data_IF_966655680690
#
_entry.id   IF_966655680690
#
_cell.length_a   1.000
_cell.length_b   1.000
_cell.length_c   1.000
_cell.angle_alpha   90.00
_cell.angle_beta   90.00
_cell.angle_gamma   90.00
#
_symmetry.space_group_name_H-M   'P 1'
#
loop_
_entity.id
_entity.type
_entity.pdbx_description
1 polymer ?
#
# COMPACT_ATOMS: atom_id res chain seq x y z
N UNK A 1 -53.08 -25.26 10.88
CA UNK A 1 -52.41 -24.59 9.71
C UNK A 1 -52.70 -22.78 9.90
N UNK A 2 -51.65 -22.35 10.84
CA UNK A 2 -51.42 -20.80 10.73
C UNK A 2 -51.20 -19.76 9.12
N UNK A 3 -52.33 -19.01 9.29
CA UNK A 3 -52.67 -18.14 8.25
C UNK A 3 -50.72 -17.47 8.04
N UNK A 4 -50.38 -17.23 9.20
CA UNK A 4 -48.45 -16.41 9.10
C UNK A 4 -47.73 -17.61 8.22
N UNK A 5 -48.00 -18.49 7.58
CA UNK A 5 -46.72 -19.48 7.38
C UNK A 5 -47.96 -19.24 5.86
N UNK A 6 -48.82 -18.79 5.94
CA UNK A 6 -49.04 -18.55 4.15
C UNK A 6 -48.52 -17.60 3.16
N UNK A 7 -48.60 -16.06 4.22
CA UNK A 7 -47.86 -14.89 3.82
C UNK A 7 -46.58 -15.33 3.58
N UNK A 8 -45.80 -15.56 3.89
CA UNK A 8 -44.11 -16.24 4.09
C UNK A 8 -44.22 -16.80 3.02
N UNK A 9 -44.55 -17.75 2.34
CA UNK A 9 -44.66 -18.52 1.39
C UNK A 9 -45.37 -18.12 -0.17
N UNK A 10 -45.95 -17.13 0.02
CA UNK A 10 -46.84 -16.28 -1.03
C UNK A 10 -45.70 -15.34 -1.16
N UNK A 11 -44.73 -14.64 -0.23
CA UNK A 11 -44.00 -13.85 -0.30
C UNK A 11 -42.48 -14.51 -0.52
N UNK A 12 -42.00 -15.52 -0.79
CA UNK A 12 -40.90 -16.29 -1.39
C UNK A 12 -41.29 -16.29 -2.75
N UNK A 13 -42.09 -17.10 -2.96
CA UNK A 13 -42.89 -17.60 -4.25
C UNK A 13 -43.22 -16.30 -5.20
N UNK A 14 -43.50 -14.58 -4.84
CA UNK A 14 -43.43 -13.52 -5.40
C UNK A 14 -42.24 -13.53 -5.46
N UNK A 15 -41.37 -12.91 -4.82
CA UNK A 15 -39.75 -12.95 -4.43
C UNK A 15 -38.63 -13.64 -5.74
N UNK A 16 -39.56 -14.89 -5.69
CA UNK A 16 -39.30 -15.72 -7.52
C UNK A 16 -39.20 -16.01 -8.84
N UNK A 17 -40.95 -15.26 -8.57
CA UNK A 17 -41.33 -15.07 -9.70
C UNK A 17 -40.24 -13.46 -10.07
N UNK A 18 -40.45 -12.87 -9.33
CA UNK A 18 -39.74 -11.33 -9.55
C UNK A 18 -38.21 -11.72 -10.06
N UNK A 19 -37.53 -12.43 -9.70
CA UNK A 19 -36.05 -12.82 -9.82
C UNK A 19 -36.17 -13.65 -11.51
N UNK A 20 -37.59 -13.94 -11.84
CA UNK A 20 -37.91 -14.53 -12.86
C UNK A 20 -38.16 -13.98 -14.20
N UNK A 21 -39.00 -13.01 -13.77
CA UNK A 21 -39.57 -11.71 -14.74
C UNK A 21 -38.61 -10.81 -14.94
N UNK A 22 -37.88 -10.12 -13.76
CA UNK A 22 -36.94 -9.52 -14.19
C UNK A 22 -35.55 -9.68 -13.66
N UNK A 23 -34.91 -10.57 -14.90
CA UNK A 23 -33.55 -11.08 -14.46
C UNK A 23 -33.03 -9.82 -14.41
N UNK A 24 -32.45 -9.22 -13.38
CA UNK A 24 -31.22 -8.36 -12.85
C UNK A 24 -30.19 -8.95 -13.50
N UNK A 25 -29.49 -8.07 -14.74
CA UNK A 25 -28.90 -8.38 -15.70
C UNK A 25 -27.73 -8.96 -15.09
N UNK A 26 -27.70 -10.62 -15.41
CA UNK A 26 -27.02 -11.41 -15.20
C UNK A 26 -25.92 -11.41 -16.15
N UNK A 27 -25.47 -10.37 -16.32
CA UNK A 27 -23.85 -10.75 -16.88
C UNK A 27 -23.26 -11.97 -16.78
N UNK A 28 -23.37 -13.04 -17.85
CA UNK A 28 -22.48 -13.91 -17.81
C UNK A 28 -21.25 -13.74 -18.35
N UNK A 29 -19.94 -13.30 -17.86
CA UNK A 29 -18.69 -13.39 -18.34
C UNK A 29 -18.36 -14.95 -19.52
N UNK A 30 -18.53 -14.02 -21.11
CA UNK A 30 -18.24 -15.46 -21.53
C UNK A 30 -17.38 -15.88 -22.22
N UNK A 31 -15.62 -15.15 -21.13
CA UNK A 31 -14.57 -15.61 -21.28
C UNK A 31 -13.73 -15.70 -20.12
N UNK A 32 -12.96 -16.44 -19.53
CA UNK A 32 -11.58 -15.57 -18.41
C UNK A 32 -11.29 -14.37 -19.19
N UNK A 33 -11.06 -13.32 -19.03
CA UNK A 33 -9.80 -12.64 -19.80
C UNK A 33 -8.68 -13.13 -19.88
N UNK A 34 -8.84 -13.79 -20.77
CA UNK A 34 -7.15 -13.92 -21.02
C UNK A 34 -6.08 -12.89 -21.81
N UNK A 35 -5.37 -12.04 -20.82
CA UNK A 35 -4.20 -11.30 -21.59
C UNK A 35 -3.89 -11.77 -22.79
N UNK A 36 -4.26 -11.45 -24.21
CA UNK A 36 -3.41 -11.59 -25.32
C UNK A 36 -2.37 -11.18 -25.18
N UNK A 37 -0.85 -11.45 -24.97
CA UNK A 37 0.46 -10.68 -25.02
C UNK A 37 0.45 -9.46 -24.41
N UNK A 38 0.41 -9.07 -22.83
CA UNK A 38 0.91 -7.95 -22.51
C UNK A 38 0.26 -6.90 -22.47
N UNK A 39 -0.58 -6.18 -22.18
CA UNK A 39 -0.96 -4.44 -22.21
C UNK A 39 0.40 -3.90 -21.78
N UNK A 40 0.63 -2.83 -22.07
CA UNK A 40 1.17 -1.87 -21.99
C UNK A 40 0.76 -1.03 -20.44
N UNK A 41 1.03 -0.21 -19.62
CA UNK A 41 -0.04 0.81 -18.73
C UNK A 41 -0.68 1.70 -19.29
N UNK A 42 -0.38 2.06 -20.55
CA UNK A 42 -0.94 3.23 -21.40
C UNK A 42 -2.17 2.49 -21.96
N UNK A 43 -1.93 1.20 -22.54
CA UNK A 43 -2.89 0.09 -23.40
C UNK A 43 -3.85 -0.16 -21.79
N UNK A 44 -3.15 -0.37 -20.78
CA UNK A 44 -4.28 -0.96 -19.85
C UNK A 44 -5.41 0.09 -19.66
N UNK A 45 -4.48 1.73 -18.91
CA UNK A 45 -5.53 2.67 -18.60
C UNK A 45 -6.27 2.69 -19.79
N UNK A 46 -5.97 2.65 -20.78
CA UNK A 46 -7.38 2.88 -22.41
C UNK A 46 -8.36 1.44 -22.20
N UNK A 47 -8.17 0.66 -21.83
CA UNK A 47 -8.61 -0.54 -21.38
C UNK A 47 -9.96 -0.77 -20.28
N UNK A 48 -9.49 -0.20 -19.07
CA UNK A 48 -9.96 0.26 -18.19
C UNK A 48 -11.01 1.15 -18.10
N UNK A 49 -10.89 2.22 -19.18
CA UNK A 49 -12.19 3.22 -19.36
C UNK A 49 -13.65 2.27 -20.00
N UNK A 50 -13.29 0.81 -20.60
CA UNK A 50 -14.41 0.01 -20.63
C UNK A 50 -15.22 -0.66 -19.09
N UNK A 51 -15.76 -0.27 -19.05
CA UNK A 51 -16.81 -1.39 -17.69
C UNK A 51 -16.93 -2.47 -17.83
N UNK A 52 -16.80 -3.15 -19.20
CA UNK A 52 -16.99 -4.99 -19.43
C UNK A 52 -15.76 -5.36 -18.83
N UNK A 53 -15.43 -4.95 -19.66
CA UNK A 53 -13.40 -4.93 -19.34
C UNK A 53 -12.84 -5.14 -17.58
N UNK A 54 -13.52 -3.85 -16.66
CA UNK A 54 -13.16 -4.20 -15.61
C UNK A 54 -14.38 -5.59 -14.68
N UNK A 55 -15.61 -5.31 -15.50
CA UNK A 55 -16.03 -6.46 -14.31
C UNK A 55 -15.43 -8.01 -15.01
N UNK A 56 -14.57 -8.69 -15.85
CA UNK A 56 -14.08 -9.15 -16.47
C UNK A 56 -12.96 -9.47 -15.63
N UNK A 57 -11.99 -8.44 -15.01
CA UNK A 57 -11.13 -8.78 -14.16
C UNK A 57 -11.72 -8.87 -12.76
N UNK A 58 -12.73 -7.82 -12.49
CA UNK A 58 -13.68 -8.49 -11.03
C UNK A 58 -13.95 -10.03 -10.79
N UNK A 59 -14.26 -10.51 -12.58
CA UNK A 59 -15.09 -12.22 -12.20
C UNK A 59 -13.61 -12.81 -11.94
N UNK A 60 -12.65 -12.30 -12.84
CA UNK A 60 -11.38 -12.89 -12.59
C UNK A 60 -10.90 -13.35 -11.06
N UNK A 61 -11.05 -11.87 -10.48
CA UNK A 61 -10.93 -12.13 -8.87
C UNK A 61 -11.56 -12.78 -8.04
N UNK A 62 -12.86 -12.78 -8.32
CA UNK A 62 -13.56 -13.97 -7.58
C UNK A 62 -13.78 -14.95 -7.83
N UNK A 63 -13.28 -15.65 -9.40
CA UNK A 63 -13.77 -16.94 -9.74
C UNK A 63 -11.54 -17.94 -8.81
N UNK A 64 -10.66 -17.01 -9.60
CA UNK A 64 -9.57 -16.97 -9.33
C UNK A 64 -8.87 -17.01 -7.83
N UNK A 65 -8.83 -15.55 -7.30
CA UNK A 65 -7.99 -14.93 -6.17
C UNK A 65 -9.04 -15.25 -4.85
N UNK A 66 -10.25 -14.93 -4.53
CA UNK A 66 -10.89 -14.91 -3.68
C UNK A 66 -11.61 -16.47 -2.88
N UNK A 67 -10.74 -17.36 -3.75
CA UNK A 67 -11.34 -18.98 -3.48
C UNK A 67 -10.04 -18.97 -2.21
N UNK A 68 -9.05 -18.25 -2.42
CA UNK A 68 -7.93 -18.35 -1.17
C UNK A 68 -8.45 -18.41 -0.06
N UNK A 69 -9.42 -17.48 0.46
CA UNK A 69 -9.98 -16.98 1.49
C UNK A 69 -10.53 -18.31 2.04
N UNK A 70 -10.88 -19.79 1.35
CA UNK A 70 -10.46 -21.17 1.76
C UNK A 70 -9.54 -21.38 2.76
N UNK A 71 -8.94 -21.76 3.87
CA UNK A 71 -7.93 -21.83 4.42
C UNK A 71 -7.46 -23.85 3.80
N UNK A 72 -8.49 -24.37 3.44
CA UNK A 72 -7.62 -25.65 2.75
C UNK A 72 -7.08 -25.66 1.56
N UNK A 73 -7.89 -24.40 0.70
CA UNK A 73 -7.56 -24.47 -0.47
C UNK A 73 -5.73 -23.58 -0.59
N UNK A 74 -5.96 -22.70 0.40
CA UNK A 74 -4.78 -21.23 0.32
C UNK A 74 -3.52 -22.98 0.83
N UNK A 75 -3.85 -23.36 1.53
CA UNK A 75 -2.64 -24.85 2.16
C UNK A 75 -2.39 -25.16 1.55
N UNK A 76 -3.16 -25.82 0.33
CA UNK A 76 -3.06 -27.09 -1.19
C UNK A 76 -2.13 -26.12 -1.57
N UNK A 77 -2.27 -24.90 -1.73
CA UNK A 77 -1.51 -23.88 -2.85
C UNK A 77 -0.09 -23.66 -2.13
N UNK A 78 -0.14 -23.24 -1.06
CA UNK A 78 0.88 -22.80 -0.19
C UNK A 78 2.08 -24.38 -0.44
N UNK A 79 1.51 -25.62 -0.24
CA UNK A 79 2.27 -26.64 -0.04
C UNK A 79 2.80 -27.18 -1.59
N UNK A 80 1.62 -26.56 -2.67
CA UNK A 80 1.81 -27.39 -3.76
C UNK A 80 3.56 -26.67 -4.60
N UNK A 81 4.43 -28.15 -4.91
CA UNK A 81 5.87 -27.57 -5.38
C UNK A 81 5.62 -28.51 -6.56
N UNK A 82 4.58 -28.71 -7.07
CA UNK A 82 4.44 -29.13 -8.40
C UNK A 82 5.03 -28.65 -9.58
N UNK A 83 6.33 -28.30 -10.46
CA UNK A 83 6.42 -27.34 -11.13
C UNK A 83 7.36 -28.62 -12.23
N UNK A 84 7.40 -27.66 -13.41
CA UNK A 84 8.36 -27.63 -14.48
C UNK A 84 9.19 -26.16 -14.59
N UNK A 85 8.73 -24.91 -13.88
CA UNK A 85 9.24 -23.85 -14.16
C UNK A 85 10.78 -23.65 -13.60
N UNK A 86 11.56 -22.92 -13.60
CA UNK A 86 12.98 -22.03 -13.20
C UNK A 86 12.65 -22.62 -11.86
N UNK A 87 13.75 -23.15 -10.68
CA UNK A 87 14.06 -22.16 -9.59
C UNK A 87 14.09 -20.58 -9.82
N UNK A 88 13.65 -20.11 -8.09
CA UNK A 88 13.80 -18.44 -7.36
C UNK A 88 14.75 -18.01 -7.83
N UNK A 89 15.56 -18.32 -8.09
CA UNK A 89 17.24 -17.37 -8.44
C UNK A 89 17.35 -15.68 -8.88
N UNK A 90 18.59 -15.65 -8.81
CA UNK A 90 19.08 -14.07 -9.69
C UNK A 90 18.18 -13.55 -10.55
N UNK A 91 18.34 -14.77 -11.84
CA UNK A 91 18.04 -14.26 -13.03
C UNK A 91 15.97 -14.47 -13.20
N UNK A 92 15.72 -14.81 -12.21
CA UNK A 92 14.72 -15.06 -11.92
C UNK A 92 13.68 -13.69 -11.67
N UNK A 93 14.65 -13.50 -10.54
CA UNK A 93 13.85 -12.13 -9.95
C UNK A 93 14.51 -10.89 -10.81
N UNK A 94 15.41 -11.25 -11.42
CA UNK A 94 15.36 -9.81 -12.27
C UNK A 94 14.26 -9.79 -13.58
N UNK A 95 14.37 -11.07 -13.89
CA UNK A 95 13.39 -11.09 -15.30
C UNK A 95 11.85 -10.47 -14.97
N UNK A 96 11.88 -11.33 -13.63
CA UNK A 96 10.13 -10.10 -12.72
C UNK A 96 10.37 -8.85 -13.05
N UNK A 97 11.33 -8.59 -12.52
CA UNK A 97 11.62 -6.52 -12.19
C UNK A 97 11.65 -5.65 -13.59
N UNK A 98 12.62 -6.82 -14.14
CA UNK A 98 12.49 -6.28 -15.91
C UNK A 98 10.55 -6.30 -16.13
N UNK A 99 10.34 -7.47 -16.43
CA UNK A 99 8.64 -7.28 -17.09
C UNK A 99 7.59 -6.08 -16.56
N UNK A 100 7.94 -5.89 -14.92
CA UNK A 100 6.67 -4.95 -14.33
C UNK A 100 7.60 -3.49 -14.20
N UNK A 101 8.68 -3.15 -14.44
CA UNK A 101 9.49 -1.71 -14.74
C UNK A 101 8.88 -0.94 -15.36
N UNK A 102 7.83 -0.97 -16.17
CA UNK A 102 7.31 0.21 -16.60
C UNK A 102 6.19 0.40 -15.90
N UNK A 103 5.57 -0.86 -15.20
CA UNK A 103 4.61 -0.26 -14.20
C UNK A 103 4.75 0.25 -12.93
N UNK A 104 5.99 0.19 -12.45
CA UNK A 104 6.19 0.72 -11.19
C UNK A 104 7.05 2.39 -11.65
N UNK A 105 7.08 2.44 -12.85
CA UNK A 105 8.10 3.55 -13.08
C UNK A 105 7.23 4.60 -13.29
N UNK A 106 5.80 4.49 -13.81
CA UNK A 106 4.83 5.11 -14.17
C UNK A 106 4.28 5.51 -12.51
N UNK A 107 4.59 4.73 -11.53
CA UNK A 107 3.42 4.66 -10.53
C UNK A 107 3.17 6.43 -9.89
N UNK A 108 1.70 6.87 -9.22
CA UNK A 108 2.09 8.40 -8.94
C UNK A 108 2.75 8.48 -8.17
N UNK A 109 3.09 10.39 -7.47
CA UNK A 109 4.23 10.49 -6.68
C UNK A 109 3.87 9.71 -5.38
N UNK A 110 4.97 9.41 -4.75
CA UNK A 110 5.13 9.05 -3.57
C UNK A 110 4.71 6.97 -3.48
N UNK A 111 4.09 6.65 -5.04
CA UNK A 111 3.96 5.37 -5.19
C UNK A 111 4.83 4.39 -6.32
N UNK A 112 5.75 5.35 -6.75
CA UNK A 112 6.75 5.02 -7.81
C UNK A 112 7.94 4.44 -7.50
N UNK A 113 9.10 4.16 -8.65
CA UNK A 113 10.07 3.00 -8.38
C UNK A 113 10.50 2.92 -6.81
N UNK A 114 11.01 3.65 -6.34
CA UNK A 114 11.74 4.10 -5.02
C UNK A 114 10.50 3.51 -4.10
N UNK A 115 9.27 3.75 -3.92
CA UNK A 115 8.55 3.15 -2.93
C UNK A 115 8.84 1.38 -3.02
N UNK A 116 8.51 1.17 -4.22
CA UNK A 116 8.78 -0.96 -4.57
C UNK A 116 10.07 -0.99 -4.50
N UNK A 117 11.17 -0.22 -4.48
CA UNK A 117 12.70 -0.88 -4.09
C UNK A 117 12.93 -0.72 -2.50
N UNK A 118 11.96 0.40 -1.90
CA UNK A 118 12.15 0.26 -0.66
C UNK A 118 11.20 -0.92 0.15
N UNK A 119 10.08 -1.62 -0.26
CA UNK A 119 9.23 -2.28 0.20
C UNK A 119 10.30 -3.87 -0.41
N UNK A 120 10.80 -3.86 -1.63
CA UNK A 120 11.74 -4.96 -2.14
C UNK A 120 12.89 -5.24 -1.33
N UNK A 121 13.16 -4.12 -0.30
CA UNK A 121 14.61 -4.02 0.46
C UNK A 121 13.63 -4.36 2.27
N UNK A 122 12.63 -4.02 2.32
CA UNK A 122 11.90 -4.20 3.78
C UNK A 122 11.56 -5.89 3.71
N UNK A 123 10.62 -6.26 2.49
CA UNK A 123 10.12 -7.55 2.73
C UNK A 123 11.70 -8.58 2.81
N UNK A 124 12.76 -8.43 2.38
CA UNK A 124 13.82 -9.19 1.73
C UNK A 124 14.26 -9.54 3.28
N UNK A 125 14.52 -8.01 3.88
CA UNK A 125 14.83 -7.70 5.50
C UNK A 125 14.01 -8.87 6.93
N UNK A 126 12.73 -8.55 6.57
CA UNK A 126 11.92 -9.43 7.44
C UNK A 126 12.04 -10.68 6.98
N UNK A 127 12.35 -11.00 6.00
CA UNK A 127 12.20 -12.60 5.63
C UNK A 127 13.75 -13.35 5.55
N UNK A 128 14.77 -12.62 6.00
CA UNK A 128 16.27 -12.54 6.18
C UNK A 128 16.56 -13.81 6.99
N UNK A 129 15.81 -13.62 7.98
CA UNK A 129 16.16 -14.63 9.35
C UNK A 129 15.49 -14.23 10.38
N UNK A 130 14.08 -14.14 9.79
CA UNK A 130 12.85 -14.12 11.12
C UNK A 130 12.85 -15.73 11.75
N UNK A 131 12.79 -16.05 12.95
CA UNK A 131 13.05 -17.46 13.22
C UNK A 131 11.12 -18.27 13.08
N UNK A 132 10.14 -17.25 12.98
CA UNK A 132 8.37 -17.38 12.51
C UNK A 132 8.14 -17.55 11.09
N UNK A 133 9.23 -16.29 10.48
CA UNK A 133 9.08 -16.49 9.00
C UNK A 133 9.68 -17.51 8.35
N UNK A 134 10.64 -17.82 9.07
CA UNK A 134 11.54 -19.50 8.20
C UNK A 134 10.35 -21.00 8.72
N UNK A 135 9.70 -21.12 9.32
CA UNK A 135 9.17 -22.02 9.40
C UNK A 135 7.99 -21.73 8.04
N UNK A 136 7.82 -21.09 7.47
CA UNK A 136 6.44 -20.78 6.44
C UNK A 136 6.96 -21.71 4.65
N UNK A 137 5.72 -22.70 4.26
CA UNK A 137 6.16 -23.02 3.30
C UNK A 137 7.19 -21.66 2.15
N UNK A 138 7.70 -22.36 1.30
CA UNK A 138 8.68 -21.78 0.49
C UNK A 138 7.39 -20.99 -0.44
N UNK A 139 7.04 -21.06 -0.95
CA UNK A 139 6.14 -20.71 -1.98
C UNK A 139 5.31 -19.58 -1.61
N UNK A 140 5.03 -19.55 0.09
CA UNK A 140 4.67 -18.36 0.15
C UNK A 140 5.95 -17.48 0.85
N UNK A 141 6.49 -17.67 1.18
CA UNK A 141 8.29 -16.64 0.94
C UNK A 141 8.60 -16.52 -0.12
N UNK A 142 8.57 -16.88 -1.52
CA UNK A 142 8.53 -16.24 -2.73
C UNK A 142 7.75 -15.44 -3.22
N UNK A 143 6.07 -15.65 -2.63
CA UNK A 143 5.16 -14.88 -2.39
C UNK A 143 5.07 -13.64 -1.85
N UNK A 144 6.22 -13.79 -0.55
CA UNK A 144 6.00 -12.65 0.16
C UNK A 144 6.99 -11.37 -0.49
N UNK A 145 7.96 -12.12 -1.02
CA UNK A 145 8.79 -11.13 -1.75
C UNK A 145 8.13 -10.28 -2.47
N UNK A 146 7.67 -11.14 -3.39
CA UNK A 146 7.36 -10.52 -4.96
C UNK A 146 5.83 -9.83 -4.42
N UNK A 147 5.17 -9.95 -3.31
CA UNK A 147 3.86 -8.71 -3.22
C UNK A 147 4.88 -7.74 -2.54
N UNK A 148 5.60 -8.03 -1.54
CA UNK A 148 6.10 -6.54 -0.77
C UNK A 148 6.37 -5.66 -2.25
N UNK A 149 7.34 -6.33 -3.44
CA UNK A 149 7.83 -5.45 -4.14
C UNK A 149 6.98 -5.15 -5.23
N UNK A 150 5.04 -5.51 -5.56
CA UNK A 150 4.33 -5.08 -6.39
C UNK A 150 3.27 -4.78 -6.12
N UNK A 151 2.87 -4.74 -4.83
CA UNK A 151 1.51 -4.12 -4.09
C UNK A 151 1.30 -3.42 -5.02
N UNK A 152 1.53 -2.23 -5.14
CA UNK A 152 1.44 -0.67 -5.51
C UNK A 152 1.73 -0.33 -7.40
N UNK A 153 2.03 -1.81 -8.19
CA UNK A 153 2.27 -1.61 -9.44
C UNK A 153 1.15 -1.06 -10.27
N UNK A 154 -0.07 -1.12 -9.73
CA UNK A 154 -1.25 -0.63 -10.31
C UNK A 154 -1.21 1.19 -10.01
N UNK A 155 -0.71 1.37 -9.70
CA UNK A 155 -0.93 3.22 -9.20
C UNK A 155 -0.81 3.83 -10.47
N UNK A 156 -0.02 3.41 -11.56
CA UNK A 156 0.54 4.47 -12.71
C UNK A 156 -1.05 4.23 -13.59
N UNK A 157 -1.64 3.20 -13.24
CA UNK A 157 -2.78 3.06 -14.35
C UNK A 157 -3.79 3.69 -13.52
N UNK A 158 -4.12 3.43 -12.20
CA UNK A 158 -5.20 3.78 -11.52
C UNK A 158 -4.70 4.45 -10.48
N UNK A 159 -5.29 5.43 -10.59
CA UNK A 159 -4.69 6.40 -9.37
C UNK A 159 -5.24 5.68 -8.00
N UNK A 160 -4.64 5.74 -6.82
CA UNK A 160 -4.78 4.75 -5.70
C UNK A 160 -6.26 5.94 -4.75
N UNK A 161 -6.12 7.45 -4.65
CA UNK A 161 -7.29 7.90 -4.21
C UNK A 161 -8.39 8.25 -5.16
N UNK A 162 -8.53 7.96 -5.55
CA UNK A 162 -10.05 7.88 -6.85
C UNK A 162 -10.47 6.46 -6.72
N UNK A 163 -9.77 5.29 -6.15
CA UNK A 163 -10.17 3.90 -6.46
C UNK A 163 -11.47 3.68 -5.64
N UNK A 164 -12.22 4.55 -5.11
CA UNK A 164 -13.54 4.84 -4.64
C UNK A 164 -14.62 5.13 -6.37
N UNK A 165 -14.20 5.01 -7.69
CA UNK A 165 -14.86 5.64 -8.95
C UNK A 165 -15.01 4.22 -9.40
N UNK A 166 -13.94 3.06 -9.08
CA UNK A 166 -13.69 2.28 -10.24
C UNK A 166 -14.31 0.94 -9.55
N UNK A 167 -14.36 -0.01 -10.64
CA UNK A 167 -15.10 -1.26 -10.33
C UNK A 167 -14.29 -2.07 -8.82
N UNK A 168 -12.46 -1.47 -9.46
CA UNK A 168 -11.54 -2.42 -8.84
C UNK A 168 -10.61 -1.28 -8.11
N UNK A 169 -10.05 -1.37 -6.64
CA UNK A 169 -9.59 -1.08 -5.93
C UNK A 169 -7.54 -0.99 -6.93
N UNK A 170 -6.70 -0.12 -6.53
CA UNK A 170 -5.76 -0.44 -6.56
C UNK A 170 -4.69 -1.71 -6.49
N UNK A 171 -4.97 -2.01 -5.42
CA UNK A 171 -4.44 -3.69 -5.24
C UNK A 171 -4.91 -4.47 -6.03
N UNK A 172 -6.21 -4.81 -6.20
CA UNK A 172 -6.90 -5.83 -6.99
C UNK A 172 -6.41 -5.68 -8.50
N UNK A 173 -6.30 -4.36 -8.67
CA UNK A 173 -5.68 -4.13 -9.90
C UNK A 173 -4.28 -4.48 -10.09
N UNK A 174 -4.03 -4.38 -9.44
CA UNK A 174 -2.11 -4.76 -9.05
C UNK A 174 -2.06 -6.45 -8.96
N UNK A 175 -2.72 -6.83 -8.37
CA UNK A 175 -3.16 -8.46 -8.59
C UNK A 175 -2.96 -8.74 -10.11
N UNK A 176 -4.08 -8.47 -10.21
CA UNK A 176 -4.26 -8.57 -11.59
C UNK A 176 -2.90 -8.39 -12.72
N UNK A 177 -2.55 -7.50 -12.80
CA UNK A 177 -1.02 -7.09 -13.49
C UNK A 177 -0.38 -8.45 -13.19
N UNK A 178 0.00 -8.17 -12.23
CA UNK A 178 0.99 -9.17 -11.58
C UNK A 178 0.86 -10.81 -12.11
N UNK A 179 -0.20 -11.29 -11.82
CA UNK A 179 -0.28 -12.53 -12.24
C UNK A 179 -0.30 -12.96 -13.44
N UNK A 180 -1.07 -11.87 -13.96
CA UNK A 180 -0.81 -12.13 -15.90
C UNK A 180 0.66 -11.73 -16.74
N UNK A 181 1.09 -11.24 -16.10
CA UNK A 181 2.50 -10.60 -16.41
C UNK A 181 3.67 -11.26 -16.06
N UNK A 182 3.81 -12.02 -15.42
CA UNK A 182 4.71 -12.82 -14.76
C UNK A 182 4.36 -14.57 -15.54
N UNK A 183 3.17 -14.23 -16.28
CA UNK A 183 3.06 -15.98 -16.48
C UNK A 183 4.26 -16.75 -17.48
N UNK A 184 4.68 -17.41 -17.17
CA UNK A 184 5.90 -18.01 -17.83
C UNK A 184 7.16 -17.95 -16.82
N UNK A 185 7.07 -16.76 -16.50
CA UNK A 185 8.95 -16.45 -15.19
C UNK A 185 8.49 -17.26 -13.76
N UNK A 186 6.68 -17.06 -13.47
CA UNK A 186 6.58 -17.75 -12.21
C UNK A 186 5.99 -19.21 -12.32
N UNK A 187 5.75 -19.80 -11.04
CA UNK A 187 4.43 -20.92 -11.03
C UNK A 187 3.43 -20.60 -10.65
N UNK A 188 2.90 -20.76 -11.05
CA UNK A 188 1.28 -20.72 -10.36
C UNK A 188 0.62 -20.67 -9.11
N UNK A 189 0.89 -21.50 -8.33
CA UNK A 189 1.06 -21.30 -7.26
C UNK A 189 1.70 -20.34 -6.49
N UNK A 190 3.17 -19.52 -6.87
CA UNK A 190 3.21 -18.31 -6.29
C UNK A 190 3.03 -17.01 -7.06
N UNK A 191 2.42 -17.03 -8.32
CA UNK A 191 1.57 -16.32 -8.84
C UNK A 191 0.39 -15.99 -8.14
N UNK A 192 -0.66 -16.75 -7.73
CA UNK A 192 -1.85 -16.80 -7.13
C UNK A 192 -1.76 -16.46 -5.55
N UNK A 193 -0.96 -16.89 -5.17
CA UNK A 193 -0.27 -16.80 -3.57
C UNK A 193 0.20 -14.82 -3.64
N UNK A 194 0.89 -14.27 -4.47
CA UNK A 194 1.31 -13.07 -4.49
C UNK A 194 0.32 -12.58 -4.68
N UNK A 195 -0.21 -12.74 -5.92
CA UNK A 195 -1.67 -11.64 -6.53
C UNK A 195 -2.76 -11.81 -5.03
N UNK A 196 -2.92 -13.05 -4.31
CA UNK A 196 -3.68 -12.71 -3.04
C UNK A 196 -3.00 -11.47 -2.04
N UNK A 197 -1.86 -12.03 -1.97
CA UNK A 197 -1.27 -10.85 -1.10
C UNK A 197 -1.47 -9.62 -1.67
N UNK A 198 -1.04 -9.17 -2.82
CA UNK A 198 -1.16 -7.69 -3.09
C UNK A 198 -2.37 -7.31 -3.36
N UNK A 199 -3.92 -8.54 -3.70
CA UNK A 199 -5.17 -7.66 -3.55
C UNK A 199 -5.57 -7.28 -1.96
N UNK A 200 -4.83 -8.16 -1.04
CA UNK A 200 -5.34 -8.00 0.12
C UNK A 200 -4.43 -7.28 1.11
N UNK A 201 -3.83 -6.49 0.55
CA UNK A 201 -2.69 -5.49 1.02
C UNK A 201 -3.09 -4.26 1.67
N UNK A 202 -4.12 -3.33 0.82
CA UNK A 202 -5.37 -2.72 1.34
C UNK A 202 -5.69 -2.50 2.32
N UNK A 203 -5.30 -1.89 4.22
CA UNK A 203 -5.95 -2.60 5.11
C UNK A 203 -7.37 -1.75 5.54
N UNK A 204 -8.50 -2.57 4.71
CA UNK A 204 -9.76 -2.53 4.38
C UNK A 204 -10.32 -3.39 5.79
N UNK A 205 -11.04 -2.66 6.80
CA UNK A 205 -11.61 -2.97 7.95
C UNK A 205 -12.89 -3.68 7.94
N UNK A 206 -13.70 -2.97 6.68
CA UNK A 206 -15.16 -2.98 6.90
C UNK A 206 -15.48 -3.20 5.17
N UNK A 207 -16.57 -3.37 5.34
CA UNK A 207 -17.48 -3.11 3.79
C UNK A 207 -17.38 -1.84 3.09
N UNK A 208 -16.98 -1.36 1.97
CA UNK A 208 -17.53 -0.35 1.17
C UNK A 208 -17.69 -0.15 0.25
N UNK A 209 -19.10 0.73 -0.13
CA UNK A 209 -19.46 1.35 -1.12
C UNK A 209 -19.06 1.90 -1.82
N UNK A 210 -18.44 1.81 -3.57
CA UNK A 210 -17.81 3.00 -4.31
C UNK A 210 -19.23 3.92 -4.95
N UNK A 211 -18.45 5.05 -5.35
CA UNK A 211 -19.93 6.07 -5.38
C UNK A 211 -20.20 5.00 -6.64
N UNK A 212 -19.52 4.13 -7.68
CA UNK A 212 -20.58 3.55 -8.90
C UNK A 212 -21.36 2.67 -8.62
N UNK A 213 -21.78 2.25 -7.23
CA UNK A 213 -22.40 1.26 -6.66
C UNK A 213 -21.44 0.07 -6.23
N UNK A 214 -20.19 -0.34 -6.40
CA UNK A 214 -19.76 -1.51 -6.53
C UNK A 214 -19.14 -1.68 -4.72
N UNK A 215 -19.47 -2.95 -4.42
CA UNK A 215 -19.41 -3.01 -2.92
C UNK A 215 -17.95 -3.78 -2.71
N UNK A 216 -17.04 -3.52 -2.21
CA UNK A 216 -15.92 -4.20 -1.53
C UNK A 216 -15.99 -4.47 -0.48
N UNK A 217 -15.38 -6.25 -0.32
CA UNK A 217 -15.34 -6.64 1.09
C UNK A 217 -14.07 -6.83 1.62
N UNK A 218 -13.63 -6.86 2.59
CA UNK A 218 -12.11 -7.11 3.80
C UNK A 218 -11.83 -8.00 2.75
N UNK A 219 -10.71 -8.59 3.01
CA UNK A 219 -10.18 -9.75 2.73
C UNK A 219 -9.22 -10.40 3.88
N UNK A 220 -9.82 -12.38 3.51
CA UNK A 220 -9.39 -12.94 4.73
C UNK A 220 -7.89 -12.79 4.92
N UNK A 221 -7.26 -12.52 5.92
CA UNK A 221 -5.85 -11.96 6.29
C UNK A 221 -5.81 -13.08 7.38
N UNK A 222 -6.36 -13.36 8.38
CA UNK A 222 -5.78 -13.65 9.18
C UNK A 222 -4.32 -15.03 9.15
N UNK A 223 -3.45 -14.94 9.98
CA UNK A 223 -2.53 -16.07 10.51
C UNK A 223 -3.00 -16.85 10.91
N UNK A 224 -2.80 -18.16 10.45
CA UNK A 224 -3.06 -19.27 10.96
C UNK A 224 -2.05 -20.16 10.95
N UNK A 225 -2.52 -21.75 11.80
CA UNK A 225 -0.85 -22.66 11.79
C UNK A 225 -1.52 -23.68 11.18
N UNK A 226 -0.95 -24.54 10.12
CA UNK A 226 -0.84 -25.65 9.85
C UNK A 226 -0.06 -26.79 11.20
N UNK A 227 0.00 -27.41 12.40
CA UNK A 227 0.67 -28.07 12.80
C UNK A 227 1.88 -26.94 13.51
N UNK A 228 3.38 -26.78 12.96
CA UNK A 228 4.02 -26.10 13.52
C UNK A 228 4.16 -24.94 12.51
N UNK A 229 3.88 -24.68 11.21
CA UNK A 229 3.94 -23.68 10.79
C UNK A 229 3.15 -22.85 10.06
N UNK A 230 2.95 -21.36 10.16
CA UNK A 230 2.75 -20.52 10.04
C UNK A 230 1.79 -20.57 8.70
N UNK A 231 0.85 -19.86 8.34
CA UNK A 231 0.18 -20.04 7.19
C UNK A 231 -0.42 -18.76 6.48
N UNK A 232 -0.60 -17.86 5.54
CA UNK A 232 -1.03 -16.47 5.06
C UNK A 232 0.17 -15.50 5.33
N UNK A 233 1.25 -15.77 5.58
CA UNK A 233 2.63 -14.94 6.02
C UNK A 233 2.72 -14.18 4.85
N UNK A 234 2.75 -14.60 3.31
CA UNK A 234 2.70 -13.63 2.24
C UNK A 234 1.57 -12.16 2.47
N UNK A 235 0.46 -12.32 2.68
CA UNK A 235 -0.62 -11.28 3.15
C UNK A 235 0.14 -10.11 3.79
N UNK A 236 1.03 -11.03 5.03
CA UNK A 236 1.22 -10.09 6.32
C UNK A 236 2.77 -9.68 5.94
N UNK A 237 3.58 -10.20 5.75
CA UNK A 237 5.17 -9.77 4.51
C UNK A 237 4.74 -8.58 4.02
N UNK A 238 3.92 -8.50 2.82
CA UNK A 238 3.46 -7.39 2.24
C UNK A 238 2.44 -6.07 2.85
N UNK A 239 2.02 -6.18 3.83
CA UNK A 239 1.62 -5.32 4.10
C UNK A 239 2.61 -4.29 5.53
N UNK A 240 3.40 -5.59 6.30
CA UNK A 240 4.42 -5.25 6.93
C UNK A 240 5.38 -4.17 6.25
N UNK A 241 5.86 -4.37 5.00
CA UNK A 241 6.54 -3.85 4.14
C UNK A 241 6.28 -2.09 3.74
N UNK A 242 4.80 -2.23 3.34
CA UNK A 242 4.08 -0.74 2.79
C UNK A 242 3.99 -0.28 4.16
N UNK A 243 3.52 -1.08 5.67
CA UNK A 243 3.69 0.07 6.74
C UNK A 243 4.79 0.54 6.69
N UNK A 244 6.46 -0.42 6.63
CA UNK A 244 7.63 0.30 6.84
C UNK A 244 7.82 1.06 6.25
N UNK A 245 7.38 0.88 5.09
CA UNK A 245 7.66 2.28 4.40
C UNK A 245 7.02 3.94 4.84
N UNK A 246 6.15 3.12 5.20
CA UNK A 246 4.54 4.54 6.03
C UNK A 246 4.90 4.30 7.38
N UNK A 247 6.10 3.98 7.48
CA UNK A 247 6.16 3.67 9.31
C UNK A 247 7.26 4.59 9.72
N UNK A 248 6.40 5.50 10.57
CA UNK A 248 7.39 6.22 11.71
C UNK A 248 8.68 6.25 11.46
N UNK A 249 9.34 6.72 10.87
CA UNK A 249 10.52 7.30 10.78
C UNK A 249 10.52 9.06 9.59
N UNK A 250 12.08 10.41 9.90
CA UNK A 250 11.63 11.09 9.49
C UNK A 250 12.34 10.82 7.95
N UNK A 251 12.59 10.19 7.60
CA UNK A 251 13.19 9.72 5.93
C UNK A 251 12.30 9.12 4.61
N UNK A 252 11.55 8.06 5.31
CA UNK A 252 10.56 7.76 4.55
C UNK A 252 9.18 8.26 4.84
N UNK A 253 8.17 7.80 6.27
CA UNK A 253 7.34 8.34 5.78
C UNK A 253 6.93 10.17 6.06
N UNK A 254 7.84 10.81 6.45
CA UNK A 254 7.41 12.34 6.08
C UNK A 254 7.42 12.89 4.72
N UNK A 255 8.56 12.55 4.04
CA UNK A 255 8.07 12.88 2.60
C UNK A 255 7.39 12.17 1.87
N UNK A 256 7.43 11.06 2.04
CA UNK A 256 6.03 10.00 1.44
C UNK A 256 4.91 10.60 1.45
N UNK A 257 4.47 10.95 2.84
CA UNK A 257 3.09 11.51 3.47
C UNK A 257 3.55 13.03 2.72
N UNK A 258 3.93 13.60 2.67
CA UNK A 258 4.17 15.03 1.60
C UNK A 258 3.60 15.08 0.34
N UNK A 259 4.51 14.12 0.04
CA UNK A 259 3.83 13.56 -1.80
C UNK A 259 3.00 13.23 -1.99
N UNK A 260 2.48 12.17 -1.19
CA UNK A 260 1.13 11.51 -1.18
C UNK A 260 0.04 12.53 -0.94
N UNK A 261 0.12 13.41 0.12
CA UNK A 261 -0.72 14.28 0.12
C UNK A 261 -0.96 15.37 -1.25
N UNK A 262 0.10 15.87 -1.61
CA UNK A 262 0.09 16.90 -2.54
C UNK A 262 -0.41 16.35 -4.30
N UNK A 263 -0.13 14.90 -4.11
CA UNK A 263 -0.57 13.91 -5.17
C UNK A 263 -2.51 13.43 -5.18
N UNK A 264 -2.55 13.36 -3.91
CA UNK A 264 -4.02 13.50 -3.45
C UNK A 264 -5.06 14.77 -3.62
N UNK A 265 -4.73 15.51 -3.44
CA UNK A 265 -4.90 17.05 -3.76
C UNK A 265 -5.43 17.17 -4.71
N UNK A 266 -4.37 16.85 -5.71
CA UNK A 266 -4.59 17.38 -7.48
C UNK A 266 -5.76 16.67 -7.95
N UNK A 267 -5.80 15.27 -7.46
CA UNK A 267 -6.53 14.43 -8.13
C UNK A 267 -8.42 14.81 -7.73
N UNK A 268 -7.89 15.67 -6.35
CA UNK A 268 -9.30 15.99 -5.41
C UNK A 268 -9.74 14.72 -4.81
N UNK A 269 -8.67 13.54 -4.56
CA UNK A 269 -8.85 12.56 -4.06
C UNK A 269 -9.05 12.25 -2.61
N UNK A 270 -9.64 11.28 -2.04
CA UNK A 270 -9.82 10.95 -0.24
C UNK A 270 -8.72 9.82 -0.23
N UNK A 271 -7.78 10.02 1.18
CA UNK A 271 -7.34 9.06 1.50
C UNK A 271 -8.14 8.15 2.39
N UNK A 272 -8.25 6.89 2.10
CA UNK A 272 -8.46 6.11 3.20
C UNK A 272 -7.75 5.21 4.37
N UNK A 273 -8.42 6.11 5.60
CA UNK A 273 -7.93 5.71 6.85
C UNK A 273 -8.60 4.82 7.83
N UNK A 274 -8.47 3.74 7.66
CA UNK A 274 -9.60 2.67 8.74
C UNK A 274 -11.16 2.77 8.26
N UNK A 275 -11.40 3.60 8.94
CA UNK A 275 -13.01 3.81 8.77
C UNK A 275 -13.76 4.92 8.20
N UNK A 276 -13.20 6.09 7.60
CA UNK A 276 -13.24 7.35 7.46
C UNK A 276 -11.97 7.67 6.50
N UNK A 277 -12.74 8.68 5.19
CA UNK A 277 -12.17 9.38 4.12
C UNK A 277 -11.83 10.78 4.49
N UNK A 278 -10.34 11.00 4.31
CA UNK A 278 -10.09 11.78 4.79
C UNK A 278 -9.83 13.43 3.55
N UNK A 279 -9.50 14.11 3.11
CA UNK A 279 -9.34 15.29 2.02
C UNK A 279 -8.12 15.78 2.28
N UNK A 280 -7.35 15.64 1.47
CA UNK A 280 -5.78 15.78 1.22
C UNK A 280 -5.67 17.41 0.96
N UNK A 281 -6.38 18.09 0.55
CA UNK A 281 -6.81 19.70 0.43
C UNK A 281 -6.26 20.52 1.60
N UNK A 282 -6.97 19.57 3.05
CA UNK A 282 -7.32 20.22 4.53
C UNK A 282 -6.03 20.05 4.94
N UNK A 283 -5.48 19.21 4.30
CA UNK A 283 -3.70 19.09 5.15
C UNK A 283 -2.34 19.40 4.72
N UNK A 284 -2.69 20.28 3.04
CA UNK A 284 -2.09 20.99 2.46
C UNK A 284 -0.85 21.95 3.27
N UNK A 285 -1.62 22.91 4.10
CA UNK A 285 -1.07 24.05 5.06
C UNK A 285 -0.43 23.53 6.09
N UNK A 286 -0.81 22.11 6.42
CA UNK A 286 0.14 21.35 7.77
C UNK A 286 1.24 20.63 7.50
N UNK A 287 1.72 20.75 6.51
CA UNK A 287 2.92 19.87 6.11
C UNK A 287 4.06 20.59 6.81
N UNK A 288 4.55 21.56 6.20
CA UNK A 288 5.35 22.29 7.43
C UNK A 288 4.98 22.53 8.51
N UNK A 289 4.06 22.28 9.35
CA UNK A 289 3.64 22.59 10.55
C UNK A 289 4.82 22.24 11.72
N UNK A 290 6.05 22.86 12.15
CA UNK A 290 6.94 22.45 12.72
C UNK A 290 6.59 21.93 14.66
N UNK A 291 4.80 21.50 14.24
CA UNK A 291 4.60 21.51 15.86
C UNK A 291 3.26 20.51 15.46
N UNK A 292 3.49 19.06 16.88
CA UNK A 292 2.45 18.23 16.49
C UNK A 292 1.15 18.36 17.15
N UNK A 293 0.30 19.19 16.25
CA UNK A 293 -1.34 19.31 16.96
C UNK A 293 -2.24 18.58 15.90
N UNK A 294 -3.27 18.66 16.06
CA UNK A 294 -4.50 18.67 15.56
C UNK A 294 -5.41 19.67 15.10
N UNK A 295 -5.34 20.20 14.35
CA UNK A 295 -6.76 21.70 14.33
C UNK A 295 -7.79 21.06 13.81
N UNK A 296 -8.87 21.66 14.18
CA UNK A 296 -10.19 21.37 14.10
C UNK A 296 -10.74 22.71 13.08
N UNK A 297 -11.40 21.85 11.70
CA UNK A 297 -12.00 22.62 10.80
C UNK A 297 -12.96 22.62 10.20
N UNK A 298 -14.05 23.76 10.72
CA UNK A 298 -15.62 23.26 10.68
C UNK A 298 -15.72 22.88 8.78
N UNK A 299 -16.46 22.08 8.71
CA UNK A 299 -17.11 21.62 7.70
C UNK A 299 -18.41 22.23 7.51
N UNK A 300 -18.08 22.70 6.53
CA UNK A 300 -19.31 23.68 5.55
C UNK A 300 -20.22 23.41 4.90
N UNK A 301 -21.43 23.86 4.66
CA UNK A 301 -22.24 23.59 3.90
C UNK A 301 -22.01 24.31 2.16
N UNK A 302 -22.86 24.20 1.10
CA UNK A 302 -23.14 25.06 0.07
C UNK A 302 -22.73 26.12 0.05
N UNK A 303 -23.49 26.97 0.93
CA UNK A 303 -23.54 28.17 1.22
C UNK A 303 -22.32 28.71 2.11
N UNK A 304 -21.58 28.15 2.17
CA UNK A 304 -19.89 28.51 3.30
C UNK A 304 -20.51 28.20 4.75
N UNK A 305 -21.60 28.25 4.89
CA UNK A 305 -21.92 27.71 6.77
C UNK A 305 -21.66 26.52 7.44
N UNK A 306 -20.98 27.34 8.89
CA UNK A 306 -20.73 25.61 9.54
C UNK A 306 -21.90 24.46 9.22
N UNK A 307 -21.41 23.65 8.55
CA UNK A 307 -22.68 21.96 8.89
C UNK A 307 -22.79 21.98 10.61
N UNK A 308 -24.08 21.69 11.28
CA UNK A 308 -24.32 21.82 12.35
C UNK A 308 -25.02 20.41 12.78
N UNK A 309 -24.53 19.46 13.65
CA UNK A 309 -24.82 18.49 14.58
C UNK A 309 -24.75 18.35 15.89
N UNK A 310 -26.24 18.02 16.29
CA UNK A 310 -26.48 18.73 18.06
C UNK A 310 -25.94 19.76 18.44
N UNK A 311 -26.34 21.11 17.72
CA UNK A 311 -25.97 22.41 18.25
C UNK A 311 -24.60 22.45 18.25
N UNK A 312 -24.03 21.70 17.67
CA UNK A 312 -22.40 21.92 17.60
C UNK A 312 -22.06 21.80 16.13
N UNK A 313 -20.60 22.91 15.67
CA UNK A 313 -20.22 22.89 14.51
C UNK A 313 -19.87 21.28 14.07
N UNK A 314 -19.91 20.46 13.25
CA UNK A 314 -19.32 19.46 12.55
C UNK A 314 -17.87 20.05 12.41
N UNK A 315 -16.86 18.75 12.52
CA UNK A 315 -15.28 19.44 12.28
C UNK A 315 -14.63 18.24 11.92
N UNK A 316 -14.03 18.62 10.99
CA UNK A 316 -12.89 17.85 10.45
C UNK A 316 -11.50 17.84 11.46
N UNK A 317 -11.21 16.82 11.90
CA UNK A 317 -10.10 16.61 12.38
C UNK A 317 -8.65 16.58 11.99
N UNK A 318 -7.66 17.59 11.38
CA UNK A 318 -6.82 17.64 10.38
C UNK A 318 -5.26 17.83 11.44
N UNK A 319 -4.22 16.90 11.65
CA UNK A 319 -3.24 16.04 12.41
C UNK A 319 -2.34 16.89 10.87
N UNK A 320 -1.24 17.90 11.84
CA UNK A 320 0.20 18.03 11.04
C UNK A 320 0.49 16.77 10.98
N UNK A 321 1.99 17.01 9.98
CA UNK A 321 2.74 15.84 9.31
C UNK A 321 3.24 15.15 10.85
N UNK A 322 3.76 15.97 11.70
CA UNK A 322 4.15 15.73 12.89
C UNK A 322 3.49 15.27 13.94
N UNK A 323 2.44 15.36 14.13
CA UNK A 323 1.47 14.75 15.18
C UNK A 323 0.76 13.65 14.27
N UNK A 324 1.15 13.12 12.24
CA UNK A 324 0.52 12.21 11.79
C UNK A 324 1.51 10.95 11.72
N UNK A 325 3.13 11.52 12.01
CA UNK A 325 4.40 10.61 12.49
C UNK A 325 4.22 9.91 14.03
N UNK A 326 3.92 10.95 15.13
CA UNK A 326 3.73 10.87 16.14
C UNK A 326 2.52 9.73 16.38
N UNK A 327 1.44 9.76 15.61
CA UNK A 327 0.26 8.88 15.74
C UNK A 327 0.74 7.21 15.19
N UNK A 328 1.35 7.41 13.97
CA UNK A 328 2.07 6.10 13.90
C UNK A 328 3.01 5.60 14.58
N UNK A 329 4.18 6.17 15.14
CA UNK A 329 4.82 5.77 16.04
C UNK A 329 4.12 5.24 17.59
N UNK A 330 2.88 5.77 17.79
CA UNK A 330 2.54 5.53 18.86
C UNK A 330 1.46 4.72 18.80
N UNK A 331 0.88 3.71 17.33
CA UNK A 331 -0.14 3.04 16.98
C UNK A 331 1.47 1.70 16.76
N UNK A 332 2.42 1.75 16.44
CA UNK A 332 3.49 0.77 16.13
C UNK A 332 3.76 0.44 17.96
N UNK A 333 3.58 1.43 18.89
CA UNK A 333 3.79 0.73 20.53
C UNK A 333 2.73 0.11 20.77
N UNK A 334 1.52 0.08 19.99
CA UNK A 334 0.22 -0.02 20.53
C UNK A 334 -0.69 -1.37 20.29
N UNK A 335 0.59 -2.58 20.07
CA UNK A 335 0.68 -3.60 19.19
C UNK A 335 -0.16 -4.75 20.48
N UNK A 336 -0.70 -5.68 20.69
CA UNK A 336 -0.86 -6.08 19.39
C UNK A 336 -2.81 -5.55 19.21
N UNK A 337 -2.80 -4.43 19.45
CA UNK A 337 -4.41 -3.58 19.99
C UNK A 337 -5.05 -2.92 18.77
N UNK A 338 -3.99 -2.97 17.28
CA UNK A 338 -4.71 -1.87 16.90
C UNK A 338 -4.74 -2.89 15.13
N UNK A 339 -5.71 -2.79 14.06
CA UNK A 339 -5.60 -3.97 13.09
C UNK A 339 -4.00 -3.73 12.39
N UNK A 340 -3.82 -2.48 12.34
CA UNK A 340 -2.53 -2.07 11.61
C UNK A 340 -1.21 -2.81 12.07
N UNK A 341 -1.59 -3.72 12.96
CA UNK A 341 0.06 -4.08 13.87
C UNK A 341 -0.27 -5.68 14.64
N UNK A 342 -1.96 -5.99 14.29
CA UNK A 342 -2.30 -7.56 14.95
C UNK A 342 -1.12 -8.66 15.15
N UNK A 343 -0.57 -8.46 13.95
CA UNK A 343 0.61 -10.14 13.84
C UNK A 343 2.21 -9.17 14.33
N UNK A 344 2.39 -8.24 14.29
CA UNK A 344 3.85 -7.88 14.57
C UNK A 344 4.92 -8.46 15.31
N UNK A 345 3.87 -8.77 17.01
CA UNK A 345 5.02 -9.44 17.45
C UNK A 345 5.37 -10.81 16.91
N UNK A 346 4.84 -11.30 16.22
CA UNK A 346 5.08 -12.48 15.83
C UNK A 346 6.20 -12.83 15.01
N UNK A 347 6.66 -11.49 14.22
CA UNK A 347 8.19 -11.04 13.58
C UNK A 347 8.91 -10.32 14.82
N UNK A 348 10.42 -11.43 15.04
CA UNK A 348 11.04 -10.43 15.81
C UNK A 348 11.56 -9.34 14.86
N UNK A 349 12.06 -9.50 13.60
CA UNK A 349 12.88 -9.25 12.69
C UNK A 349 11.80 -7.44 12.49
N UNK A 350 10.73 -7.54 12.43
CA UNK A 350 9.65 -6.60 11.84
C UNK A 350 9.30 -5.62 12.63
N UNK A 351 9.21 -6.24 14.29
CA UNK A 351 9.82 -5.67 15.62
C UNK A 351 10.87 -4.96 15.81
N UNK A 352 11.85 -5.21 15.23
CA UNK A 352 13.00 -4.64 15.96
C UNK A 352 13.47 -3.47 14.61
N UNK A 353 12.80 -3.59 13.41
CA UNK A 353 12.72 -3.03 11.94
C UNK A 353 11.62 -1.31 12.51
N UNK A 354 10.71 -2.10 13.44
CA UNK A 354 9.69 -0.67 13.73
C UNK A 354 9.95 -0.16 14.62
N UNK A 355 10.81 -1.04 15.78
CA UNK A 355 11.25 -0.56 16.58
C UNK A 355 12.09 1.36 16.41
N UNK A 356 13.44 0.47 15.69
CA UNK A 356 14.13 1.59 14.94
C UNK A 356 13.59 2.69 14.13
N UNK A 357 12.52 2.63 13.56
CA UNK A 357 11.54 3.64 12.84
C UNK A 357 11.28 4.70 13.76
N UNK A 358 10.33 3.74 14.74
CA UNK A 358 9.67 4.39 16.23
C UNK A 358 10.63 5.63 16.76
N UNK A 359 11.67 4.71 16.97
CA UNK A 359 12.93 5.92 17.78
C UNK A 359 13.30 6.51 16.71
N UNK A 360 13.39 7.10 15.41
CA UNK A 360 13.69 8.21 14.87
C UNK A 360 12.43 8.81 14.68
N UNK A 361 11.54 8.45 14.38
CA UNK A 361 10.31 9.25 14.01
C UNK A 361 10.32 10.49 15.65
N UNK A 362 10.20 10.28 17.05
CA UNK A 362 10.33 10.35 18.41
C UNK A 362 11.59 11.75 18.45
N UNK A 363 12.53 11.15 18.37
CA UNK A 363 13.96 12.11 17.74
C UNK A 363 13.84 13.45 16.55
N UNK A 364 13.11 13.16 15.37
CA UNK A 364 12.76 14.07 14.22
C UNK A 364 11.58 15.21 15.00
N UNK A 365 10.18 14.38 15.09
CA UNK A 365 9.91 15.73 16.03
C UNK A 365 10.08 15.96 17.30
N UNK A 366 10.99 16.12 18.22
CA UNK A 366 11.37 16.51 18.89
C UNK A 366 12.43 17.70 18.59
N UNK A 367 13.41 16.89 17.35
CA UNK A 367 14.56 18.11 16.85
C UNK A 367 13.31 19.05 16.09
N UNK A 368 12.48 18.96 15.38
CA UNK A 368 11.93 19.97 14.72
C UNK A 368 10.96 21.02 15.09
N UNK A 369 10.61 20.03 16.77
CA UNK A 369 9.89 20.97 17.58
C UNK A 369 10.57 22.07 18.55
N UNK A 370 12.00 21.79 18.64
CA UNK A 370 12.33 22.16 19.79
C UNK A 370 13.46 22.89 19.69
N UNK A 371 14.26 22.87 18.16
CA UNK A 371 15.37 23.72 17.47
C UNK A 371 14.97 24.82 16.37
N UNK A 372 15.85 25.50 15.93
CA UNK A 372 15.91 26.80 15.24
C UNK A 372 17.60 26.71 14.45
N UNK A 373 17.06 26.88 12.96
CA UNK A 373 18.46 27.12 12.16
C UNK A 373 18.42 28.09 11.15
N UNK A 374 19.18 27.65 10.33
CA UNK A 374 19.10 28.32 8.50
C UNK A 374 18.24 26.93 7.99
N UNK A 375 17.27 27.23 7.59
CA UNK A 375 16.21 26.13 6.87
C UNK A 375 17.24 26.18 5.32
N UNK A 376 17.26 24.60 4.85
CA UNK A 376 17.42 24.14 3.63
C UNK A 376 16.78 23.52 3.08
N UNK A 377 16.05 24.15 2.30
CA UNK A 377 14.79 23.27 1.84
C UNK A 377 14.84 22.62 0.57
N UNK A 378 16.06 22.60 -0.09
CA UNK A 378 17.02 21.90 -1.32
C UNK A 378 17.24 20.80 -0.78
N UNK A 379 17.49 20.45 0.60
CA UNK A 379 17.66 18.95 1.26
C UNK A 379 16.07 18.25 1.16
N UNK A 380 15.27 19.29 1.47
CA UNK A 380 14.06 18.25 0.90
C UNK A 380 13.58 17.79 -0.16
N UNK A 381 14.24 18.58 -1.08
CA UNK A 381 13.85 18.63 -2.53
C UNK A 381 14.57 17.35 -3.34
N UNK A 382 15.89 17.43 -2.50
CA UNK A 382 16.77 16.00 -2.70
C UNK A 382 16.01 14.64 -2.69
N UNK A 383 15.38 14.85 -0.80
CA UNK A 383 15.31 13.66 -0.17
C UNK A 383 13.78 13.34 -1.15
N UNK A 384 13.21 13.91 -1.22
CA UNK A 384 12.10 13.53 -2.73
C UNK A 384 12.10 12.98 -3.32
N UNK A 385 13.19 13.69 -4.10
CA UNK A 385 14.16 12.92 -5.35
C UNK A 385 14.51 11.46 -5.32
N UNK A 386 15.61 11.32 -4.37
CA UNK A 386 15.61 10.15 -4.11
C UNK A 386 14.29 8.91 -3.70
N UNK A 387 13.56 9.71 -2.75
CA UNK A 387 12.58 8.74 -2.23
C UNK A 387 11.55 8.17 -3.54
N UNK A 388 11.87 9.22 -4.28
CA UNK A 388 10.80 8.81 -5.71
C UNK A 388 11.70 7.99 -6.45
N UNK A 389 12.95 8.19 -6.43
CA UNK A 389 13.73 7.36 -7.73
C UNK A 389 13.93 7.79 -9.05
N UNK A 390 14.38 9.54 -8.67
CA UNK A 390 14.94 10.03 -9.72
C UNK A 390 16.06 9.36 -10.51
N UNK A 391 16.04 9.74 -11.71
CA UNK A 391 15.02 10.65 -12.76
C UNK A 391 14.04 10.05 -13.36
N UNK A 392 14.16 8.44 -12.65
CA UNK A 392 12.62 8.06 -13.22
C UNK A 392 11.24 8.43 -12.68
N UNK A 393 11.37 9.97 -11.67
CA UNK A 393 10.32 10.07 -10.82
C UNK A 393 9.09 10.77 -11.94
N UNK A 394 8.08 10.66 -11.26
CA UNK A 394 6.60 11.77 -11.32
C UNK A 394 6.76 12.84 -10.54
N UNK A 395 7.86 13.27 -10.03
CA UNK A 395 8.20 14.46 -9.49
C UNK A 395 8.51 15.56 -11.00
N UNK A 396 7.28 16.61 -11.09
CA UNK A 396 7.14 17.26 -12.13
C UNK A 396 7.80 18.51 -11.31
N UNK A 397 8.36 19.62 -12.12
CA UNK A 397 8.50 20.90 -11.90
C UNK A 397 7.60 21.74 -11.17
N UNK A 398 6.16 20.88 -11.51
CA UNK A 398 4.89 21.49 -11.04
C UNK A 398 4.74 21.15 -9.37
N UNK A 399 5.42 19.89 -9.06
CA UNK A 399 5.38 19.08 -7.83
C UNK A 399 6.32 20.01 -6.99
N UNK A 400 7.76 20.31 -7.22
CA UNK A 400 8.63 20.89 -6.60
C UNK A 400 7.82 22.77 -6.55
N UNK A 401 7.57 23.05 -7.46
CA UNK A 401 6.95 24.81 -7.25
C UNK A 401 5.68 24.68 -6.21
N UNK A 402 4.48 23.02 -5.82
CA UNK A 402 3.41 23.25 -5.02
C UNK A 402 4.15 22.99 -3.53
N UNK A 403 5.24 22.43 -3.84
CA UNK A 403 5.81 21.89 -2.08
C UNK A 403 6.91 23.37 -1.94
N UNK A 404 7.29 23.92 -2.67
CA UNK A 404 7.75 25.28 -2.64
C UNK A 404 6.70 26.65 -1.45
N UNK A 405 5.76 26.41 -2.75
CA UNK A 405 4.49 27.35 -1.90
C UNK A 405 4.49 26.91 -0.82
N UNK A 406 3.83 25.79 -0.46
CA UNK A 406 3.24 25.20 0.72
C UNK A 406 4.45 25.83 1.82
N UNK A 407 5.64 25.46 1.45
CA UNK A 407 6.64 26.05 2.25
C UNK A 407 6.37 27.43 3.00
N UNK A 408 6.04 28.41 1.67
CA UNK A 408 6.64 29.78 1.98
C UNK A 408 5.16 29.99 2.40
N UNK A 409 4.45 29.32 2.86
CA UNK A 409 3.13 29.50 3.41
C UNK A 409 3.19 29.85 4.72
N UNK A 410 4.38 28.99 5.93
CA UNK A 410 4.94 29.25 7.16
C UNK A 410 5.90 30.37 7.17
N UNK A 411 5.64 30.99 8.37
CA UNK A 411 6.25 32.36 8.91
C UNK A 411 7.96 31.46 8.87
N UNK A 412 8.93 32.78 8.46
CA UNK A 412 10.33 32.24 8.63
C UNK A 412 10.68 32.18 10.08
N UNK A 413 10.23 32.36 11.26
CA UNK A 413 9.95 31.39 12.71
C UNK A 413 10.05 30.25 12.71
N UNK A 414 8.99 29.44 11.88
CA UNK A 414 8.55 28.33 11.56
C UNK A 414 8.97 27.79 10.62
N UNK A 415 9.57 28.40 9.75
CA UNK A 415 10.96 27.58 8.63
C UNK A 415 12.24 27.40 9.39
N UNK A 416 12.54 28.26 10.44
CA UNK A 416 13.30 28.08 10.94
C UNK A 416 13.51 26.80 12.00
N UNK A 417 12.59 26.44 12.10
CA UNK A 417 12.55 25.14 13.10
C UNK A 417 13.04 23.53 12.24
N UNK A 418 12.67 23.88 11.17
CA UNK A 418 13.29 22.52 9.80
C UNK A 418 14.31 22.29 9.55
N UNK A 419 15.39 23.29 9.51
CA UNK A 419 16.57 23.58 9.89
C UNK A 419 17.59 22.11 9.85
N UNK A 420 17.17 21.63 11.47
CA UNK A 420 18.19 20.49 11.30
C UNK A 420 17.15 19.48 11.10
N UNK A 421 15.92 19.44 11.14
CA UNK A 421 15.14 18.24 10.28
C UNK A 421 14.98 17.62 9.30
N UNK A 422 15.38 18.15 7.95
CA UNK A 422 15.83 17.82 6.88
C UNK A 422 17.45 17.64 6.86
N UNK A 423 18.12 17.63 7.41
CA UNK A 423 19.47 17.08 7.60
C UNK A 423 19.37 15.89 8.11
N UNK A 424 18.54 15.84 9.26
CA UNK A 424 18.39 14.29 10.12
C UNK A 424 17.42 13.57 9.31
N UNK A 425 16.69 13.75 8.52
CA UNK A 425 15.76 12.94 7.64
C UNK A 425 16.68 12.20 6.64
N UNK A 426 17.88 13.39 5.96
CA UNK A 426 18.42 12.69 5.09
C UNK A 426 19.72 11.55 5.55
N UNK A 427 19.93 11.91 6.76
CA UNK A 427 21.22 10.69 7.46
C UNK A 427 20.73 9.61 7.90
N UNK A 428 18.66 9.73 8.38
CA UNK A 428 18.31 8.61 8.29
C UNK A 428 17.97 7.94 7.45
N UNK A 429 17.84 8.40 6.51
CA UNK A 429 17.62 8.00 5.07
C UNK A 429 19.03 6.70 4.34
N UNK A 430 20.50 7.40 4.65
CA UNK A 430 21.16 6.47 4.17
C UNK A 430 21.16 5.42 5.54
N UNK A 431 20.93 5.68 6.44
CA UNK A 431 21.03 4.64 7.48
C UNK A 431 20.16 3.39 7.57
N UNK A 432 19.02 4.26 6.98
CA UNK A 432 17.84 3.44 7.46
C UNK A 432 18.19 2.22 5.86
N UNK A 433 18.54 2.50 5.00
CA UNK A 433 19.29 1.89 3.92
C UNK A 433 20.37 1.13 4.18
N UNK A 434 21.35 1.16 5.13
CA UNK A 434 22.30 0.42 5.70
C UNK A 434 21.70 -0.75 6.30
N UNK A 435 20.98 0.01 7.50
CA UNK A 435 20.12 -1.14 8.26
C UNK A 435 19.57 -2.39 7.56
N UNK A 436 18.60 -2.16 6.57
CA UNK A 436 18.39 -3.22 5.50
C UNK A 436 19.00 -3.98 4.59
N UNK A 437 20.30 -3.20 4.20
CA UNK A 437 20.92 -3.83 3.87
C UNK A 437 21.87 -5.03 4.50
N UNK A 438 22.17 -4.82 5.55
CA UNK A 438 23.09 -5.34 6.55
C UNK A 438 21.67 -6.26 7.35
N UNK A 439 20.89 -6.00 7.20
CA UNK A 439 19.87 -7.35 7.62
C UNK A 439 19.88 -8.70 6.16
N UNK A 440 19.61 -7.77 5.36
CA UNK A 440 19.45 -8.70 3.90
C UNK A 440 20.88 -9.48 4.02
N UNK A 441 21.93 -8.93 3.93
CA UNK A 441 22.96 -9.75 4.43
C UNK A 441 23.41 -10.79 4.65
N UNK A 442 23.29 -10.74 5.86
CA UNK A 442 22.85 -11.91 6.83
C UNK A 442 22.09 -13.41 6.44
N UNK A 443 20.87 -12.99 5.70
CA UNK A 443 19.59 -13.77 5.07
C UNK A 443 20.16 -15.72 4.94
N UNK A 444 19.06 -16.37 5.24
CA UNK A 444 19.56 -17.85 5.60
C UNK A 444 18.98 -18.28 4.05
N UNK A 445 17.52 -17.79 3.84
CA UNK A 445 16.44 -18.34 2.81
C UNK A 445 16.98 -17.81 1.66
N UNK A 446 16.64 -19.16 0.98
CA UNK A 446 16.97 -19.11 -0.82
C UNK A 446 17.14 -18.20 -1.16
N UNK A 447 15.64 -17.80 -1.23
CA UNK A 447 15.05 -16.22 -1.87
C UNK A 447 15.65 -15.37 -1.51
N UNK A 448 15.87 -14.96 -0.54
CA UNK A 448 16.37 -13.70 -0.19
C UNK A 448 18.12 -13.79 -0.82
N UNK A 449 18.40 -14.80 -0.27
CA UNK A 449 19.95 -15.07 -1.30
C UNK A 449 20.26 -15.13 -2.66
N UNK A 450 18.90 -15.26 -3.32
CA UNK A 450 18.87 -15.16 -4.51
C UNK A 450 18.50 -13.53 -5.04
N UNK A 451 18.06 -12.82 -4.13
CA UNK A 451 17.56 -11.42 -4.37
C UNK A 451 18.79 -10.49 -3.65
N UNK A 452 19.79 -11.07 -2.80
CA UNK A 452 21.18 -9.95 -2.49
C UNK A 452 22.13 -9.39 -3.66
N UNK A 453 21.98 -10.19 -4.65
CA UNK A 453 23.10 -9.57 -6.03
C UNK A 453 22.19 -8.33 -6.22
N UNK A 454 20.92 -7.79 -6.32
CA UNK A 454 20.96 -7.28 -6.68
C UNK A 454 20.43 -6.20 -6.04
N UNK A 455 20.45 -6.11 -4.57
CA UNK A 455 20.67 -4.82 -3.77
C UNK A 455 21.49 -4.02 -3.87
N UNK A 456 22.62 -3.93 -4.44
CA UNK A 456 23.44 -2.88 -4.57
C UNK A 456 23.22 -2.02 -5.43
N UNK A 457 22.65 -2.62 -6.29
CA UNK A 457 21.79 -1.82 -7.97
C UNK A 457 20.72 -0.92 -7.60
N UNK A 458 19.85 -1.58 -6.58
CA UNK A 458 18.60 -1.07 -6.25
C UNK A 458 18.98 0.09 -5.19
N UNK A 459 19.68 -0.34 -4.30
CA UNK A 459 20.06 1.22 -3.60
C UNK A 459 20.76 2.29 -4.33
N UNK A 460 21.58 1.95 -5.74
CA UNK A 460 22.21 3.05 -6.23
C UNK A 460 21.05 4.00 -7.07
N UNK A 461 20.14 3.11 -7.62
CA UNK A 461 18.66 3.77 -7.96
C UNK A 461 17.95 4.39 -7.49
N UNK A 462 18.21 5.06 -6.27
CA UNK A 462 17.15 5.69 -5.02
C UNK A 462 18.32 6.43 -4.27
N UNK A 463 19.83 6.19 -4.36
CA UNK A 463 20.90 7.10 -3.95
C UNK A 463 21.30 8.17 -5.13
N UNK A 464 21.14 8.15 -6.07
CA UNK A 464 21.45 8.74 -7.11
C UNK A 464 20.34 9.75 -7.86
N UNK A 465 21.32 11.24 -7.75
CA UNK A 465 20.49 12.09 -8.18
C UNK A 465 20.78 12.66 -9.64
#
# INVERSE_FOLDING_TARGET
>A
MSLKNLGSFLLALWADLWRFVFPNSKYQPQKEATMPIFFTPEQLKEKLQDRAFQLEMVYWLESTIRPLENDALYLMVAHNRASTVRPIDTACIQAVLDRLEAYILLGTPAHELGHHIFDALGGSAIISNDPFVAKAYQNEIDAALFGAMFHDNATGVQHRYIDNEWELNHGELAAWIFYHATEGLLIEPVRRLTAYAIAAHPHMTKEMTAKNGSVRKPWRDQIFTFGKTPVRLAVWITRWTDRLENGGDSATHFVRHALATIDGARVGGLDLHGVDWYNFNDQLKYIFTPKAIVTEIPVLDQDKKPVMKDNKPVVNKVPSMLQHLKGYASSALAFPYSAYNQHDHRSSVMTDLMSWKVANSVKFIDLVSNTTGIPNFELFIQLMQMKSGSPNSQLTTDTIKMMLDLWNLNTPEDQAHWAQGFQMALTSYYEWLQVLQNQISKATDPTVKAFQPLVPGLIARVTKI
#
